data_IF_710603612694
#
_entry.id   IF_710603612694
#
_cell.length_a   1.000
_cell.length_b   1.000
_cell.length_c   1.000
_cell.angle_alpha   90.00
_cell.angle_beta   90.00
_cell.angle_gamma   90.00
#
_symmetry.space_group_name_H-M   'P 1'
#
loop_
_entity.id
_entity.type
_entity.pdbx_description
1 polymer ?
#
# COMPACT_ATOMS: atom_id res chain seq x y z
N UNK A 1 -13.60 9.46 -2.29
CA UNK A 1 -13.36 8.12 -2.81
C UNK A 1 -11.85 7.59 -3.24
N UNK A 2 -11.45 8.39 -3.97
CA UNK A 2 -9.32 8.48 -4.18
C UNK A 2 -8.44 8.05 -2.69
N UNK A 3 -8.79 8.94 -1.98
CA UNK A 3 -8.01 8.65 -0.97
C UNK A 3 -8.04 7.56 -0.45
N UNK A 4 -9.27 6.75 -0.02
CA UNK A 4 -9.23 5.64 0.58
C UNK A 4 -9.02 4.38 -0.59
N UNK A 5 -9.11 4.25 -1.61
CA UNK A 5 -8.55 3.58 -3.08
C UNK A 5 -7.31 3.32 -3.09
N UNK A 6 -6.10 4.53 -2.79
CA UNK A 6 -5.18 4.67 -2.57
C UNK A 6 -4.67 4.25 -1.16
N UNK A 7 -5.31 4.25 0.05
CA UNK A 7 -4.66 3.87 0.80
C UNK A 7 -4.99 2.07 1.50
N UNK A 8 -5.77 1.62 0.49
CA UNK A 8 -6.10 0.06 1.07
C UNK A 8 -5.41 -0.25 -0.38
N UNK A 9 -4.38 0.41 -1.38
CA UNK A 9 -3.69 -0.18 -2.67
C UNK A 9 -2.46 -0.02 -1.63
N UNK A 10 -1.76 0.86 -0.66
CA UNK A 10 -0.64 0.92 0.01
C UNK A 10 -0.97 -0.11 1.40
N UNK A 11 -2.17 -0.95 1.78
CA UNK A 11 -1.92 -1.07 2.95
C UNK A 11 -1.77 -2.78 2.05
N UNK A 12 -2.80 -3.31 1.35
CA UNK A 12 -2.27 -4.75 0.23
C UNK A 12 -0.98 -4.62 0.13
N UNK A 13 -0.01 -3.57 -0.54
CA UNK A 13 1.77 -3.62 -1.14
C UNK A 13 2.05 -3.84 0.42
N UNK A 14 2.00 -4.05 1.41
CA UNK A 14 2.33 -4.31 3.11
C UNK A 14 1.85 -5.56 3.40
N UNK A 15 0.83 -6.04 3.19
CA UNK A 15 0.29 -6.74 4.15
C UNK A 15 -0.40 -8.05 3.19
N UNK A 16 -0.34 -7.63 1.56
CA UNK A 16 -0.87 -8.92 1.21
C UNK A 16 -0.33 -10.39 1.29
N UNK A 17 0.39 -10.37 1.28
CA UNK A 17 1.43 -11.92 2.05
C UNK A 17 0.57 -12.49 3.27
N UNK A 18 0.08 -11.91 4.42
CA UNK A 18 -0.70 -12.01 5.20
C UNK A 18 -2.13 -12.36 4.62
N UNK A 19 -2.63 -12.31 3.72
CA UNK A 19 -4.12 -12.62 3.08
C UNK A 19 -4.07 -14.30 2.65
N UNK A 20 -5.56 -14.37 3.20
CA UNK A 20 -5.86 -15.93 1.76
C UNK A 20 -5.43 -15.80 0.70
N UNK A 21 -5.41 -16.68 -0.32
CA UNK A 21 -4.93 -16.95 -1.37
C UNK A 21 -6.40 -16.38 -2.21
N UNK A 22 -7.67 -16.19 -1.81
CA UNK A 22 -8.80 -15.67 -2.33
C UNK A 22 -9.15 -14.37 -1.86
N UNK A 23 -8.30 -13.95 -0.70
CA UNK A 23 -8.83 -12.27 0.33
C UNK A 23 -7.44 -11.82 -1.27
N UNK A 24 -6.12 -12.06 -1.32
CA UNK A 24 -5.30 -11.71 -2.10
C UNK A 24 -6.14 -11.50 -3.99
N UNK A 25 -6.44 -12.50 -4.07
CA UNK A 25 -6.78 -12.22 -5.78
C UNK A 25 -8.51 -11.68 -5.75
N UNK A 26 -9.24 -11.35 -5.24
CA UNK A 26 -10.10 -10.37 -5.01
C UNK A 26 -9.95 -9.03 -4.53
N UNK A 27 -9.04 -8.89 -4.28
CA UNK A 27 -8.42 -7.48 -3.70
C UNK A 27 -8.03 -7.01 -4.90
N UNK A 28 -6.92 -7.42 -5.48
CA UNK A 28 -5.93 -7.46 -6.46
C UNK A 28 -6.95 -7.07 -7.50
N UNK A 29 -7.91 -7.63 -8.36
CA UNK A 29 -8.85 -7.72 -9.27
C UNK A 29 -9.35 -6.13 -9.35
N UNK A 30 -10.13 -6.23 -7.97
CA UNK A 30 -10.92 -4.91 -7.56
C UNK A 30 -9.99 -3.50 -7.36
N UNK A 31 -8.83 -3.64 -7.01
CA UNK A 31 -7.95 -2.40 -6.48
C UNK A 31 -6.58 -2.13 -7.77
N UNK A 32 -6.09 -3.03 -8.04
CA UNK A 32 -5.10 -3.45 -9.12
C UNK A 32 -5.45 -3.16 -10.49
N UNK A 33 -6.50 -4.22 -10.78
CA UNK A 33 -6.79 -4.36 -12.41
C UNK A 33 -8.35 -3.38 -12.70
N UNK A 34 -8.81 -3.35 -11.92
CA UNK A 34 -10.12 -2.19 -12.08
C UNK A 34 -11.42 -3.14 -12.58
N UNK A 35 -11.53 -4.31 -11.89
CA UNK A 35 -12.62 -5.21 -12.34
C UNK A 35 -13.67 -4.82 -11.22
N UNK A 36 -14.59 -4.92 -11.95
CA UNK A 36 -16.13 -4.79 -11.10
C UNK A 36 -16.20 -6.08 -10.34
N UNK A 37 -17.41 -5.26 -9.38
CA UNK A 37 -17.62 -6.58 -8.52
C UNK A 37 -18.70 -7.50 -9.40
N UNK A 38 -19.00 -7.26 -10.53
CA UNK A 38 -19.64 -8.47 -11.21
C UNK A 38 -18.72 -9.11 -12.63
N UNK A 39 -17.63 -9.01 -12.44
CA UNK A 39 -16.81 -9.30 -13.55
C UNK A 39 -16.01 -10.60 -12.73
N UNK A 40 -16.12 -10.37 -11.28
CA UNK A 40 -14.77 -11.03 -9.94
C UNK A 40 -15.95 -11.85 -9.88
N UNK A 41 -17.05 -11.59 -9.65
CA UNK A 41 -18.12 -12.77 -9.75
C UNK A 41 -18.51 -14.04 -10.62
N UNK A 42 -18.40 -13.35 -11.73
CA UNK A 42 -18.75 -14.13 -12.88
C UNK A 42 -17.25 -14.78 -12.94
N UNK A 43 -15.92 -14.88 -12.63
CA UNK A 43 -14.78 -14.80 -13.19
C UNK A 43 -14.82 -16.29 -12.15
N UNK A 44 -15.06 -15.96 -10.71
CA UNK A 44 -14.99 -17.13 -9.97
C UNK A 44 -16.70 -17.89 -9.14
N UNK A 45 -17.25 -17.77 -10.32
CA UNK A 45 -18.69 -18.40 -10.27
C UNK A 45 -19.46 -18.39 -8.56
N UNK A 46 -19.03 -16.98 -8.29
CA UNK A 46 -19.84 -17.16 -6.71
C UNK A 46 -20.94 -15.35 -6.78
N UNK A 47 -21.41 -15.23 -5.75
CA UNK A 47 -22.44 -14.40 -5.89
C UNK A 47 -21.49 -12.65 -5.96
N UNK A 48 -21.99 -11.70 -6.97
CA UNK A 48 -21.49 -10.33 -6.14
C UNK A 48 -21.51 -10.20 -4.89
N UNK A 49 -22.54 -10.28 -4.26
CA UNK A 49 -22.69 -10.24 -2.61
C UNK A 49 -21.53 -10.77 -2.04
N UNK A 50 -21.18 -11.87 -2.56
CA UNK A 50 -19.77 -12.76 -1.74
C UNK A 50 -18.80 -12.34 -1.67
N UNK A 51 -18.50 -11.52 -3.00
CA UNK A 51 -17.59 -10.62 -3.86
C UNK A 51 -17.02 -9.60 -2.70
N UNK A 52 -18.11 -9.00 -2.89
CA UNK A 52 -18.24 -7.42 -1.86
C UNK A 52 -17.95 -7.77 -0.60
N UNK A 53 -18.62 -8.61 0.36
CA UNK A 53 -18.59 -9.15 1.54
C UNK A 53 -16.79 -9.91 1.88
N UNK A 54 -16.55 -10.21 1.09
CA UNK A 54 -15.16 -10.25 0.89
C UNK A 54 -14.11 -9.43 1.26
N UNK A 55 -14.38 -8.87 0.43
CA UNK A 55 -13.53 -7.55 -0.26
C UNK A 55 -13.69 -6.89 1.29
N UNK A 56 -14.80 -6.38 1.85
CA UNK A 56 -15.20 -5.63 2.76
C UNK A 56 -14.63 -6.05 4.24
N UNK A 57 -14.80 -7.17 4.11
CA UNK A 57 -14.03 -8.01 5.32
C UNK A 57 -12.11 -8.12 5.39
N UNK A 58 -11.98 -8.10 4.17
CA UNK A 58 -10.40 -7.99 3.84
C UNK A 58 -9.80 -6.78 3.96
N UNK A 59 -10.52 -5.69 3.55
CA UNK A 59 -10.36 -3.91 3.82
C UNK A 59 -10.02 -3.70 5.43
N UNK A 60 -11.19 -4.35 6.30
CA UNK A 60 -11.27 -4.69 7.75
C UNK A 60 -9.96 -5.41 8.35
N UNK A 61 -9.23 -6.11 7.66
CA UNK A 61 -8.07 -7.08 8.05
C UNK A 61 -6.98 -5.97 7.66
N UNK A 62 -7.00 -5.83 6.71
CA UNK A 62 -5.42 -5.04 6.30
C UNK A 62 -5.68 -3.50 7.21
N UNK A 63 -6.37 -2.95 7.94
CA UNK A 63 -7.08 -1.80 8.71
C UNK A 63 -6.65 -2.26 10.28
N UNK A 64 -6.68 -3.66 10.53
CA UNK A 64 -6.08 -3.91 11.75
C UNK A 64 -4.84 -4.34 11.55
N UNK A 65 -4.12 -4.53 10.49
CA UNK A 65 -2.81 -5.15 10.62
C UNK A 65 -2.30 -3.80 10.99
N UNK A 66 -2.24 -2.70 9.91
CA UNK A 66 -1.64 -1.21 10.08
C UNK A 66 -1.95 -0.84 11.72
N UNK A 67 -2.97 -1.05 11.86
CA UNK A 67 -3.05 -0.32 13.24
C UNK A 67 -2.04 -1.36 14.52
N UNK A 68 -1.93 -2.85 14.49
CA UNK A 68 -0.65 -3.14 15.50
C UNK A 68 0.50 -3.59 14.84
N UNK A 69 0.61 -2.97 13.43
CA UNK A 69 2.18 -3.08 12.87
C UNK A 69 2.79 -1.67 12.34
N UNK A 70 2.02 -1.02 11.95
CA UNK A 70 2.14 0.12 11.80
C UNK A 70 2.77 0.49 10.31
N UNK A 71 3.09 -0.21 9.24
CA UNK A 71 3.89 -0.40 8.73
C UNK A 71 4.08 0.45 7.61
N UNK A 72 2.64 1.10 7.26
CA UNK A 72 2.48 2.50 6.14
C UNK A 72 2.29 3.96 7.07
N UNK A 73 2.21 3.79 7.84
CA UNK A 73 2.47 5.02 9.20
C UNK A 73 4.22 5.40 9.03
N UNK A 74 4.52 4.55 9.64
CA UNK A 74 6.77 4.08 9.61
C UNK A 74 7.18 4.79 8.12
N UNK A 75 6.39 4.28 7.44
CA UNK A 75 6.75 4.36 6.00
C UNK A 75 6.24 5.90 5.58
N UNK A 76 5.69 6.13 5.58
CA UNK A 76 5.61 7.77 5.49
C UNK A 76 5.76 8.71 6.98
N UNK A 77 6.35 8.35 7.84
CA UNK A 77 7.00 9.08 8.52
C UNK A 77 8.69 9.00 7.88
N UNK A 78 9.02 8.16 7.77
CA UNK A 78 9.90 7.69 6.94
C UNK A 78 10.30 8.56 5.67
N UNK A 79 9.55 8.82 4.96
CA UNK A 79 9.54 9.87 3.55
C UNK A 79 9.41 10.88 4.25
N UNK A 80 8.49 11.55 4.80
CA UNK A 80 8.57 13.08 5.19
C UNK A 80 9.77 13.62 6.03
N UNK A 81 10.94 12.31 6.75
CA UNK A 81 12.03 12.70 7.29
C UNK A 81 12.98 12.69 6.39
N UNK A 82 13.08 11.98 5.34
CA UNK A 82 14.36 11.83 3.64
C UNK A 82 13.79 13.23 2.95
N UNK A 83 12.67 13.52 3.05
CA UNK A 83 11.85 15.02 2.33
C UNK A 83 13.03 15.84 3.10
N UNK A 84 12.75 16.01 4.32
CA UNK A 84 13.09 16.89 5.31
C UNK A 84 14.41 16.87 4.64
N UNK A 85 15.33 16.20 5.40
CA UNK A 85 16.75 15.71 4.97
C UNK A 85 17.38 16.37 4.09
N UNK A 86 16.81 16.01 2.84
CA UNK A 86 17.17 16.41 1.30
C UNK A 86 16.85 17.90 1.22
N UNK A 87 15.96 18.59 1.72
CA UNK A 87 15.66 20.02 1.65
C UNK A 87 16.55 21.06 2.63
N UNK A 88 16.89 20.14 3.86
CA UNK A 88 18.31 20.74 4.80
C UNK A 88 19.59 20.55 4.22
N UNK A 89 20.05 19.22 3.51
CA UNK A 89 21.63 19.38 2.90
C UNK A 89 21.49 20.34 1.60
N UNK A 90 20.32 20.15 0.81
CA UNK A 90 20.38 21.38 -0.30
C UNK A 90 20.72 22.40 0.13
N UNK A 91 19.76 23.15 1.16
CA UNK A 91 19.93 24.79 1.42
C UNK A 91 21.09 25.15 2.28
N UNK A 92 22.24 23.57 2.63
CA UNK A 92 23.70 24.48 3.23
C UNK A 92 24.44 23.78 1.88
N UNK A 93 23.97 23.75 0.81
CA UNK A 93 24.80 23.05 -0.20
C UNK A 93 26.14 21.78 0.00
N UNK A 94 25.71 20.90 0.88
CA UNK A 94 26.32 19.59 1.52
C UNK A 94 25.53 18.06 0.62
N UNK A 95 25.00 18.58 -0.60
CA UNK A 95 24.23 17.55 -1.17
C UNK A 95 25.10 17.22 -2.32
N UNK A 96 26.24 16.90 -2.32
CA UNK A 96 27.08 16.13 -3.13
C UNK A 96 26.31 14.71 -4.00
N UNK A 97 27.13 14.20 -4.91
CA UNK A 97 26.64 13.02 -5.40
C UNK A 97 26.50 11.71 -4.71
N UNK A 98 27.63 11.90 -3.48
CA UNK A 98 27.42 10.07 -2.84
C UNK A 98 26.78 10.30 -1.85
N UNK A 99 26.75 11.55 -1.17
CA UNK A 99 25.42 11.60 -0.77
C UNK A 99 23.27 11.66 -1.26
N UNK A 100 24.15 11.97 -2.57
CA UNK A 100 22.61 11.83 -3.02
C UNK A 100 22.34 10.37 -3.07
N UNK A 101 23.36 9.46 -3.51
CA UNK A 101 23.67 8.17 -3.97
C UNK A 101 23.00 7.03 -2.63
N UNK A 102 24.03 7.64 -1.45
CA UNK A 102 23.40 7.09 0.07
C UNK A 102 22.08 7.53 0.13
N UNK A 103 21.42 8.47 0.42
CA UNK A 103 20.01 8.84 0.09
C UNK A 103 19.20 8.26 -0.46
N UNK A 104 19.34 7.95 -1.71
CA UNK A 104 18.57 6.90 -2.37
C UNK A 104 18.52 5.38 -2.43
N UNK A 105 19.76 4.83 -1.79
CA UNK A 105 20.03 3.96 -1.27
C UNK A 105 19.10 3.24 0.14
N UNK A 106 19.25 4.37 0.88
CA UNK A 106 18.37 4.37 2.56
C UNK A 106 16.64 4.62 1.68
N UNK A 107 16.42 5.15 1.29
CA UNK A 107 15.12 5.42 0.69
C UNK A 107 14.54 4.11 0.30
N UNK A 108 15.33 3.03 -0.50
CA UNK A 108 14.84 1.87 -1.24
C UNK A 108 15.16 0.89 -0.33
N UNK A 109 15.21 0.96 1.29
CA UNK A 109 15.84 -0.59 1.82
C UNK A 109 14.88 -1.38 2.40
N UNK A 110 13.74 -0.71 2.34
CA UNK A 110 12.08 -1.00 2.69
C UNK A 110 11.74 -2.09 1.60
#
# INVERSE_FOLDING_TARGET
MFEKTNRMNLLFDFYQELLTTKQKAYVSFYYLDDYSLGEIAEEFEVSRQAIYDNIKRTEESLEKYEEKLGMLKKYQQREKLFSQLETQLTKKNFLDEQVKETLEQLKNID
#
